data_IF_519208137018
#
_entry.id   IF_519208137018
#
_cell.length_a   1.000
_cell.length_b   1.000
_cell.length_c   1.000
_cell.angle_alpha   90.00
_cell.angle_beta   90.00
_cell.angle_gamma   90.00
#
_symmetry.space_group_name_H-M   'P 1'
#
loop_
_entity.id
_entity.type
_entity.pdbx_description
1 polymer ?
#
# COMPACT_ATOMS: atom_id res chain seq x y z
N UNK A 1 10.03 15.48 9.07
CA UNK A 1 10.85 14.43 8.07
C UNK A 1 9.94 12.86 8.34
N UNK A 2 10.37 12.38 10.03
CA UNK A 2 9.49 11.05 10.22
C UNK A 2 7.72 10.91 9.77
N UNK A 3 7.00 12.29 10.59
CA UNK A 3 5.84 12.19 10.31
C UNK A 3 5.43 12.33 8.89
N UNK A 4 5.90 13.02 8.17
CA UNK A 4 5.96 12.62 6.65
C UNK A 4 5.58 11.16 5.75
N UNK A 5 7.08 10.77 6.04
CA UNK A 5 7.45 9.65 5.55
C UNK A 5 6.37 8.20 5.92
N UNK A 6 6.54 8.27 7.34
CA UNK A 6 6.13 7.34 8.09
C UNK A 6 4.70 7.49 8.49
N UNK A 7 4.24 8.42 8.92
CA UNK A 7 2.63 9.16 9.26
C UNK A 7 1.82 8.57 8.07
N UNK A 8 1.91 9.15 6.67
CA UNK A 8 1.35 9.65 5.69
C UNK A 8 2.18 8.98 4.14
N UNK A 9 3.13 9.10 3.52
CA UNK A 9 3.73 8.70 2.26
C UNK A 9 3.87 7.30 2.07
N UNK A 10 4.50 6.54 3.31
CA UNK A 10 4.81 4.80 3.20
C UNK A 10 2.96 4.59 3.60
N UNK A 11 2.63 5.15 4.62
CA UNK A 11 1.26 4.07 4.44
C UNK A 11 0.04 4.03 3.62
N UNK A 12 0.38 5.82 2.89
CA UNK A 12 -0.35 5.37 1.30
C UNK A 12 0.00 5.10 0.20
N UNK A 13 1.49 4.59 -0.21
CA UNK A 13 1.69 3.13 -0.70
C UNK A 13 1.26 2.31 -0.40
N UNK A 14 1.26 1.59 1.02
CA UNK A 14 0.74 0.17 1.26
C UNK A 14 -0.72 0.39 0.87
N UNK A 15 -1.81 1.44 0.80
CA UNK A 15 -3.27 1.17 0.87
C UNK A 15 -3.08 1.49 -0.59
N UNK A 16 -2.34 2.12 -1.70
CA UNK A 16 -2.22 1.57 -2.91
C UNK A 16 -2.03 0.51 -3.49
N UNK A 17 -0.42 -0.36 -2.69
CA UNK A 17 -0.72 -1.55 -3.34
C UNK A 17 -1.59 -2.26 -3.09
N UNK A 18 -2.25 -1.93 -1.98
CA UNK A 18 -3.27 -3.58 -1.33
C UNK A 18 -4.81 -3.32 -2.26
N UNK A 19 -5.12 -1.74 -2.41
CA UNK A 19 -6.67 -1.63 -3.06
C UNK A 19 -6.59 -1.61 -4.61
N UNK A 20 -5.41 -0.78 -5.09
CA UNK A 20 -5.21 0.02 -6.35
C UNK A 20 -4.96 -1.11 -7.49
N UNK A 21 -5.16 -2.74 -7.40
CA UNK A 21 -4.50 -3.54 -8.06
C UNK A 21 -5.81 -4.02 -9.59
N UNK A 22 -6.66 -3.04 -9.59
CA UNK A 22 -7.97 -2.95 -10.47
C UNK A 22 -7.23 -1.54 -11.25
N UNK A 23 -6.45 -1.02 -11.29
CA UNK A 23 -5.97 0.08 -11.77
C UNK A 23 -5.16 -0.15 -13.00
N UNK A 24 -5.92 0.77 -14.03
CA UNK A 24 -5.59 0.08 -15.68
C UNK A 24 -4.51 1.50 -15.77
N UNK A 25 -2.99 1.66 -16.51
CA UNK A 25 -3.15 0.20 -17.46
C UNK A 25 -2.70 -0.19 -16.22
N UNK A 26 -2.45 -2.41 -16.24
CA UNK A 26 -1.92 -3.11 -15.43
C UNK A 26 -0.37 -2.90 -14.61
N UNK A 27 -0.88 -3.76 -13.48
CA UNK A 27 1.08 -2.93 -12.64
C UNK A 27 1.16 -1.40 -12.50
N UNK A 28 -0.23 -0.56 -12.80
CA UNK A 28 -0.09 0.86 -12.11
C UNK A 28 0.05 1.38 -10.44
N UNK A 29 -0.45 0.33 -10.05
CA UNK A 29 -0.18 0.37 -8.72
C UNK A 29 1.32 0.22 -8.10
N UNK A 30 1.74 -0.39 -8.71
CA UNK A 30 3.46 -1.09 -8.82
C UNK A 30 4.12 0.47 -8.72
N UNK A 31 3.78 1.27 -10.10
CA UNK A 31 4.17 2.39 -10.38
C UNK A 31 3.84 3.09 -9.83
N UNK A 32 2.96 3.41 -8.82
CA UNK A 32 2.83 4.16 -7.93
C UNK A 32 3.17 3.79 -6.38
N UNK A 33 3.30 2.33 -5.93
CA UNK A 33 3.45 2.27 -4.54
C UNK A 33 5.42 2.38 -4.41
N UNK A 34 6.14 1.94 -5.77
CA UNK A 34 7.36 2.18 -5.65
C UNK A 34 7.86 3.56 -5.06
N UNK A 35 7.68 4.56 -5.74
CA UNK A 35 7.86 6.03 -5.73
C UNK A 35 7.63 6.40 -4.47
N UNK A 36 6.41 6.27 -3.70
CA UNK A 36 6.35 6.60 -2.30
C UNK A 36 6.79 5.84 -1.30
N UNK A 37 6.78 4.64 -2.02
CA UNK A 37 8.07 4.10 -0.38
C UNK A 37 9.83 4.71 -0.62
N UNK A 38 9.64 4.92 -2.10
CA UNK A 38 11.31 5.47 -2.12
C UNK A 38 11.41 6.64 -1.40
N UNK A 39 10.67 7.55 -1.66
CA UNK A 39 10.64 9.03 -1.36
C UNK A 39 10.06 9.11 -0.04
N UNK A 40 9.05 8.34 0.48
CA UNK A 40 9.06 8.03 2.46
C UNK A 40 9.95 7.33 2.96
N UNK A 41 10.60 6.33 2.64
CA UNK A 41 11.75 6.08 2.96
C UNK A 41 12.94 7.16 3.37
N UNK A 42 13.47 7.97 2.13
CA UNK A 42 14.54 9.11 2.14
C UNK A 42 14.00 10.00 2.84
N UNK A 43 12.70 10.58 3.30
CA UNK A 43 12.34 11.76 4.10
C UNK A 43 12.63 10.92 5.60
N UNK A 44 12.56 9.61 6.05
CA UNK A 44 12.46 8.95 6.82
C UNK A 44 14.13 8.84 7.43
N UNK A 45 15.37 8.20 6.55
CA UNK A 45 16.21 8.11 6.49
C UNK A 45 17.01 9.57 7.36
N UNK A 46 16.26 10.41 6.34
CA UNK A 46 17.23 11.87 6.88
C UNK A 46 16.97 12.56 8.13
N UNK A 47 15.50 12.07 8.53
CA UNK A 47 15.40 12.22 9.76
C UNK A 47 15.46 11.33 10.76
N UNK A 48 16.38 9.81 10.60
CA UNK A 48 16.89 9.30 11.39
C UNK A 48 18.41 9.76 11.59
N UNK A 49 18.74 9.95 10.52
CA UNK A 49 20.44 10.12 10.49
C UNK A 49 20.16 11.81 11.37
N UNK A 50 19.61 12.52 10.95
CA UNK A 50 19.41 14.01 11.94
C UNK A 50 18.91 13.52 13.61
N UNK A 51 18.21 12.61 13.76
CA UNK A 51 17.73 12.45 15.12
C UNK A 51 19.59 11.59 16.07
N UNK A 52 20.06 10.10 14.96
CA UNK A 52 21.56 9.84 15.38
C UNK A 52 22.28 11.26 15.95
N UNK A 53 22.43 11.77 15.18
CA UNK A 53 24.16 12.76 15.24
C UNK A 53 23.49 14.20 16.21
N UNK A 54 22.20 14.59 16.11
CA UNK A 54 21.68 15.83 17.13
C UNK A 54 21.17 15.90 17.92
N UNK A 55 20.86 14.51 18.45
CA UNK A 55 19.88 14.24 19.68
C UNK A 55 20.32 13.44 20.63
N UNK A 56 21.37 13.23 20.83
CA UNK A 56 22.49 12.22 21.80
C UNK A 56 21.52 10.93 21.51
N UNK A 57 20.78 10.62 20.63
CA UNK A 57 19.60 9.09 20.93
C UNK A 57 20.48 8.04 21.24
N UNK A 58 21.94 7.61 21.25
CA UNK A 58 22.30 6.87 21.78
C UNK A 58 23.23 6.79 23.37
N UNK A 59 23.11 8.00 23.47
CA UNK A 59 23.51 8.15 25.07
C UNK A 59 22.31 8.34 26.09
N UNK A 60 22.54 7.58 26.94
CA UNK A 60 22.17 7.20 28.06
C UNK A 60 20.67 7.40 28.12
N UNK A 61 19.76 7.29 27.42
CA UNK A 61 18.23 8.08 27.97
C UNK A 61 17.91 6.83 28.86
N UNK A 62 16.85 7.44 29.98
CA UNK A 62 16.32 6.96 30.83
C UNK A 62 14.54 6.47 30.55
N UNK A 63 14.13 6.15 30.35
CA UNK A 63 12.23 5.41 30.73
C UNK A 63 11.54 5.82 29.44
N UNK A 64 11.13 6.63 28.66
CA UNK A 64 10.50 6.30 27.74
C UNK A 64 11.30 7.10 26.25
N UNK A 65 12.46 7.98 26.70
CA UNK A 65 13.66 7.99 25.25
C UNK A 65 14.27 6.67 24.79
N UNK A 66 14.72 5.51 25.78
CA UNK A 66 15.20 4.87 25.69
C UNK A 66 14.68 3.81 24.66
N UNK A 67 13.16 3.89 25.40
CA UNK A 67 12.30 2.76 24.23
C UNK A 67 11.86 3.50 22.93
N UNK A 68 11.91 4.81 22.79
CA UNK A 68 11.31 5.56 21.53
C UNK A 68 12.51 5.06 20.48
N UNK A 69 13.77 5.20 21.00
CA UNK A 69 15.04 5.27 19.94
C UNK A 69 15.23 3.48 19.93
N UNK A 70 14.86 2.39 20.93
CA UNK A 70 14.90 1.19 20.52
C UNK A 70 13.80 0.88 19.22
N UNK A 71 12.70 1.48 19.58
CA UNK A 71 11.75 1.26 18.63
C UNK A 71 12.24 1.82 17.76
N UNK A 72 12.32 2.54 17.14
CA UNK A 72 12.74 3.57 15.95
C UNK A 72 13.63 3.22 15.54
N UNK A 73 14.77 2.27 15.97
CA UNK A 73 16.06 1.98 15.50
C UNK A 73 15.35 0.48 14.32
N UNK A 74 14.66 -0.75 15.74
CA UNK A 74 13.57 -1.81 14.72
C UNK A 74 12.70 -1.26 13.37
N UNK A 75 11.91 -0.07 13.68
CA UNK A 75 11.26 0.33 12.29
C UNK A 75 11.88 0.61 11.56
N UNK A 76 13.25 1.85 11.59
CA UNK A 76 14.16 2.21 10.53
C UNK A 76 14.67 0.62 9.92
N UNK A 77 15.23 -0.19 11.01
CA UNK A 77 15.78 -1.57 10.14
C UNK A 77 14.77 -2.14 9.48
N UNK A 78 13.50 -2.61 10.05
CA UNK A 78 12.93 -3.12 9.20
C UNK A 78 12.28 -2.31 7.70
N UNK A 79 12.27 -1.17 7.92
CA UNK A 79 12.07 -0.50 6.76
C UNK A 79 12.91 0.01 5.40
N UNK A 80 14.01 0.00 6.00
CA UNK A 80 15.50 -0.31 5.04
C UNK A 80 15.44 -1.55 4.38
N UNK A 81 15.00 -3.13 4.86
CA UNK A 81 15.25 -4.50 4.47
C UNK A 81 13.94 -4.34 4.00
N UNK A 82 13.02 -3.71 3.46
CA UNK A 82 11.84 -3.76 2.69
C UNK A 82 12.23 -3.44 1.16
N UNK A 83 13.22 -2.93 0.77
CA UNK A 83 13.24 -2.56 -0.64
C UNK A 83 14.63 -3.65 -0.92
N UNK A 84 15.43 -3.66 -0.15
CA UNK A 84 16.36 -5.02 -0.21
C UNK A 84 15.49 -6.50 -0.08
N UNK A 85 14.61 -6.72 0.45
CA UNK A 85 13.65 -7.87 0.25
C UNK A 85 12.85 -7.55 -1.26
N UNK A 86 12.33 -6.67 -1.10
CA UNK A 86 11.90 -6.50 -2.54
C UNK A 86 12.69 -6.88 -4.07
N UNK A 87 13.78 -6.42 -4.04
CA UNK A 87 15.04 -6.97 -4.57
C UNK A 87 14.94 -8.08 -5.12
N UNK A 88 15.27 -9.07 -4.29
CA UNK A 88 14.59 -10.33 -3.84
C UNK A 88 13.45 -11.03 -4.55
N UNK A 89 12.82 -10.26 -5.17
CA UNK A 89 11.19 -11.08 -5.53
C UNK A 89 11.73 -11.65 -6.46
N UNK A 90 10.79 -13.20 -6.47
CA UNK A 90 10.91 -13.66 -7.80
C UNK A 90 10.05 -13.59 -8.49
N UNK A 91 10.81 -14.14 -9.63
CA UNK A 91 9.77 -13.87 -10.77
C UNK A 91 8.91 -14.38 -11.01
N UNK A 92 7.86 -14.65 -12.11
CA UNK A 92 6.77 -15.46 -12.02
C UNK A 92 7.53 -16.54 -13.42
N UNK A 93 7.16 -17.65 -13.21
CA UNK A 93 7.36 -18.77 -14.13
C UNK A 93 6.31 -18.35 -15.30
N UNK A 94 6.91 -19.32 -16.11
CA UNK A 94 5.82 -19.44 -17.85
C UNK A 94 5.00 -19.78 -17.76
N UNK A 95 4.57 -20.28 -16.88
CA UNK A 95 3.05 -21.02 -16.57
C UNK A 95 2.01 -20.39 -16.13
N UNK A 96 2.44 -19.04 -15.31
CA UNK A 96 1.89 -18.46 -14.32
C UNK A 96 0.90 -18.32 -13.05
N UNK A 97 1.63 -19.67 -12.84
CA UNK A 97 1.37 -20.58 -11.70
C UNK A 97 2.33 -19.86 -10.34
N UNK A 98 1.79 -18.94 -9.41
CA UNK A 98 2.51 -18.88 -8.44
C UNK A 98 3.53 -20.00 -7.80
N UNK A 99 4.81 -19.62 -7.63
CA UNK A 99 5.55 -20.77 -7.04
C UNK A 99 5.52 -20.31 -5.92
N UNK A 100 6.02 -21.81 -4.74
CA UNK A 100 5.80 -21.56 -3.19
C UNK A 100 7.15 -20.77 -2.83
N UNK A 101 7.79 -20.04 -3.48
CA UNK A 101 8.93 -19.32 -3.14
C UNK A 101 8.02 -17.88 -3.07
N UNK A 102 7.78 -17.60 -4.41
CA UNK A 102 6.68 -16.26 -4.57
C UNK A 102 6.04 -15.91 -3.62
N UNK A 103 5.01 -17.03 -3.15
CA UNK A 103 3.99 -16.97 -2.64
C UNK A 103 4.43 -16.36 -0.60
N UNK A 104 6.03 -17.43 -0.07
CA UNK A 104 6.24 -17.27 0.67
C UNK A 104 6.98 -15.73 0.98
N UNK A 105 7.53 -15.43 -0.41
CA UNK A 105 8.01 -14.11 -0.14
C UNK A 105 7.23 -12.97 -0.04
N UNK A 106 5.56 -13.02 -0.34
CA UNK A 106 4.41 -12.29 -0.81
C UNK A 106 3.86 -12.07 0.58
N UNK A 107 3.98 -13.07 1.45
CA UNK A 107 3.52 -13.52 3.22
C UNK A 107 4.48 -12.29 3.50
N UNK A 108 5.93 -12.69 3.46
CA UNK A 108 6.78 -12.15 4.62
C UNK A 108 6.95 -10.83 4.09
N UNK A 109 6.96 -10.85 2.88
CA UNK A 109 6.89 -8.68 2.32
C UNK A 109 5.96 -7.90 3.06
N UNK A 110 4.92 -8.38 2.58
CA UNK A 110 3.59 -8.02 3.62
C UNK A 110 3.24 -8.04 5.24
N UNK A 111 4.26 -9.13 5.50
CA UNK A 111 3.97 -9.07 7.07
C UNK A 111 4.37 -8.10 7.73
N UNK A 112 6.08 -7.90 7.40
CA UNK A 112 6.72 -7.37 7.93
C UNK A 112 6.36 -5.59 7.68
N UNK A 113 6.01 -5.96 5.96
CA UNK A 113 5.92 -4.56 5.59
C UNK A 113 4.56 -3.57 6.99
N UNK A 114 3.45 -4.43 7.29
CA UNK A 114 2.53 -3.97 7.62
C UNK A 114 2.63 -3.91 9.31
N UNK A 115 4.03 -4.88 9.78
CA UNK A 115 4.15 -4.74 11.27
C UNK A 115 4.73 -3.07 11.45
N UNK A 116 5.91 -2.81 10.31
CA UNK A 116 6.73 -1.72 10.22
C UNK A 116 5.65 -0.90 10.56
N UNK A 117 4.42 -0.22 9.91
CA UNK A 117 3.51 0.62 9.66
C UNK A 117 3.28 0.49 11.25
N UNK A 118 2.63 -0.08 11.89
CA UNK A 118 1.89 -0.58 12.71
C UNK A 118 2.85 0.24 14.11
N UNK A 119 4.22 -0.35 13.84
CA UNK A 119 5.42 -0.07 15.14
C UNK A 119 5.52 1.67 15.15
N UNK A 120 5.47 2.00 13.34
CA UNK A 120 5.69 3.19 13.38
C UNK A 120 4.85 4.30 14.04
N UNK A 121 3.33 4.17 14.25
CA UNK A 121 2.36 5.12 14.76
C UNK A 121 3.32 5.27 16.39
N UNK A 122 3.61 4.03 17.05
CA UNK A 122 3.70 3.76 18.18
C UNK A 122 4.98 4.51 18.14
N UNK A 123 5.90 4.72 17.24
CA UNK A 123 6.98 4.95 17.83
C UNK A 123 7.21 6.78 17.55
N UNK A 124 5.63 7.31 16.62
CA UNK A 124 5.54 8.89 16.38
C UNK A 124 5.06 9.27 17.71
N UNK A 125 4.00 8.13 17.98
CA UNK A 125 3.53 9.10 19.31
C UNK A 125 4.63 8.91 20.67
N UNK A 126 5.14 7.95 20.90
CA UNK A 126 6.36 8.82 21.86
C UNK A 126 7.74 9.72 22.06
N UNK A 127 7.58 9.80 20.02
CA UNK A 127 8.92 10.62 19.99
C UNK A 127 8.03 12.08 19.81
N UNK A 128 7.09 12.28 19.26
CA UNK A 128 6.06 13.44 19.78
C UNK A 128 5.91 13.95 21.07
N UNK A 129 5.81 13.30 22.01
CA UNK A 129 5.90 13.77 23.30
C UNK A 129 7.29 13.32 24.45
N UNK A 130 8.29 13.24 23.62
CA UNK A 130 9.51 13.78 24.19
C UNK A 130 10.45 15.04 23.43
N UNK A 131 9.43 14.92 22.34
CA UNK A 131 9.95 16.45 21.91
C UNK A 131 10.32 17.72 22.72
N UNK A 132 10.67 19.02 22.74
CA UNK A 132 10.74 20.21 23.31
C UNK A 132 9.63 21.21 22.88
N UNK A 133 8.86 21.10 21.55
CA UNK A 133 8.03 21.90 20.85
C UNK A 133 7.20 20.72 20.48
N UNK A 134 5.70 20.73 20.16
CA UNK A 134 4.92 22.08 20.71
C UNK A 134 5.06 22.08 22.17
N UNK A 135 4.14 23.06 22.46
CA UNK A 135 3.42 22.95 24.10
C UNK A 135 2.98 22.42 24.41
N UNK A 136 1.96 21.96 23.50
CA UNK A 136 0.94 20.81 24.02
C UNK A 136 0.75 19.74 22.74
N UNK A 137 1.41 18.54 23.32
CA UNK A 137 2.37 17.29 22.06
C UNK A 137 1.13 16.90 21.73
N UNK A 138 0.02 16.67 22.73
CA UNK A 138 -1.48 15.80 22.71
C UNK A 138 -2.19 16.38 21.67
N UNK A 139 -1.87 17.66 21.39
CA UNK A 139 -2.89 18.82 20.87
C UNK A 139 -2.56 18.27 19.35
N UNK A 140 -1.13 18.55 19.33
CA UNK A 140 -0.52 18.17 18.21
C UNK A 140 -0.43 17.48 17.02
N UNK A 141 -0.58 16.01 18.38
CA UNK A 141 -0.98 14.56 17.81
C UNK A 141 -2.21 14.36 17.28
N UNK A 142 -3.26 15.12 17.62
CA UNK A 142 -4.53 15.08 17.31
C UNK A 142 -4.79 15.83 15.92
N UNK A 143 -4.14 16.92 16.00
CA UNK A 143 -4.13 17.60 14.55
C UNK A 143 -3.91 17.16 13.72
N UNK A 144 -2.23 16.66 13.42
CA UNK A 144 -1.70 15.71 12.72
C UNK A 144 -2.09 14.29 12.92
N UNK A 145 -2.81 13.95 13.65
CA UNK A 145 -3.30 12.32 13.52
C UNK A 145 -4.97 12.39 12.48
N UNK A 146 -5.49 13.48 13.02
CA UNK A 146 -7.00 13.73 12.13
C UNK A 146 -6.19 14.15 10.51
N UNK A 147 -5.49 15.13 10.62
CA UNK A 147 -4.92 14.96 8.93
C UNK A 147 -4.71 14.03 8.38
N UNK A 148 -3.40 13.53 8.83
CA UNK A 148 -2.89 12.10 8.12
C UNK A 148 -4.05 11.41 7.91
N UNK A 149 -5.16 10.81 8.85
CA UNK A 149 -5.86 9.94 9.01
C UNK A 149 -7.29 10.47 8.03
N UNK A 150 -7.45 11.58 7.79
CA UNK A 150 -8.33 11.43 6.92
C UNK A 150 -8.07 11.66 5.14
N UNK A 151 -6.39 12.28 5.03
CA UNK A 151 -5.93 11.62 3.75
C UNK A 151 -5.64 10.54 3.66
N UNK A 152 -5.71 9.23 4.57
CA UNK A 152 -5.40 7.95 4.18
C UNK A 152 -6.62 7.21 4.32
N UNK A 153 -8.00 7.64 5.29
CA UNK A 153 -9.28 7.32 4.83
C UNK A 153 -9.79 7.60 3.67
N UNK A 154 -9.80 8.98 3.18
CA UNK A 154 -10.26 9.35 1.94
C UNK A 154 -9.54 8.60 0.54
N UNK A 155 -8.19 8.46 0.87
CA UNK A 155 -7.80 7.68 -0.14
C UNK A 155 -8.22 5.96 -0.15
N UNK A 156 -8.00 5.91 0.87
CA UNK A 156 -9.07 4.06 1.18
C UNK A 156 -10.06 3.92 0.20
N UNK A 157 -11.42 5.05 0.58
CA UNK A 157 -12.78 4.95 0.56
C UNK A 157 -12.88 5.30 -1.13
N UNK A 158 -11.85 5.98 -1.79
CA UNK A 158 -11.77 6.64 -2.88
C UNK A 158 -11.60 5.09 -3.89
N UNK A 159 -9.99 4.36 -3.34
CA UNK A 159 -10.06 3.39 -3.92
C UNK A 159 -10.84 2.15 -3.98
N UNK A 160 -11.81 2.11 -3.04
CA UNK A 160 -12.97 0.61 -2.77
C UNK A 160 -13.90 1.11 -3.68
N UNK A 161 -14.22 2.62 -3.71
CA UNK A 161 -15.26 3.23 -4.54
C UNK A 161 -14.85 2.45 -5.99
N UNK A 162 -13.81 3.51 -6.46
CA UNK A 162 -13.36 3.20 -7.67
C UNK A 162 -13.51 1.51 -8.48
N UNK A 163 -12.84 0.55 -7.48
CA UNK A 163 -12.53 -0.24 -7.53
C UNK A 163 -13.94 -0.94 -7.77
N UNK A 164 -15.03 -0.82 -7.03
CA UNK A 164 -16.57 -1.80 -6.89
C UNK A 164 -17.10 -0.82 -8.81
N UNK A 165 -16.49 0.28 -8.69
CA UNK A 165 -17.33 0.50 -10.06
C UNK A 165 -16.92 0.08 -11.57
N UNK A 166 -15.34 -0.35 -11.05
CA UNK A 166 -15.11 -1.15 -12.43
C UNK A 166 -15.38 -2.40 -12.63
N UNK A 167 -15.39 -2.94 -11.22
CA UNK A 167 -16.10 -4.16 -11.11
C UNK A 167 -17.26 -4.12 -12.18
N UNK A 168 -18.63 -2.76 -11.59
CA UNK A 168 -19.72 -3.10 -12.11
C UNK A 168 -19.69 -2.91 -13.82
N UNK A 169 -18.60 -2.26 -14.10
CA UNK A 169 -18.79 -1.57 -15.61
C UNK A 169 -17.77 -3.20 -16.53
N UNK A 170 -17.28 -4.29 -15.66
CA UNK A 170 -16.44 -5.12 -16.12
C UNK A 170 -17.86 -6.20 -16.52
N UNK A 171 -18.81 -6.25 -15.54
CA UNK A 171 -19.79 -7.33 -15.21
C UNK A 171 -21.03 -6.39 -16.13
N UNK A 172 -21.11 -5.41 -16.84
CA UNK A 172 -22.22 -4.58 -17.66
C UNK A 172 -21.62 -5.34 -19.09
N UNK A 173 -20.77 -5.24 -19.05
CA UNK A 173 -19.99 -5.28 -20.61
C UNK A 173 -19.74 -6.70 -20.97
N UNK A 174 -19.80 -7.64 -19.90
CA UNK A 174 -19.62 -8.98 -20.10
C UNK A 174 -21.07 -9.39 -20.19
N UNK A 175 -22.15 -9.03 -19.52
CA UNK A 175 -23.69 -9.60 -19.74
C UNK A 175 -24.19 -9.03 -21.27
N UNK A 176 -23.71 -7.90 -21.51
CA UNK A 176 -23.95 -7.26 -23.41
C UNK A 176 -23.32 -7.99 -24.00
N UNK A 177 -21.89 -8.68 -24.14
CA UNK A 177 -21.46 -9.23 -25.04
C UNK A 177 -22.62 -10.96 -25.61
N UNK A 178 -22.58 -11.28 -23.90
CA UNK A 178 -23.33 -12.29 -24.19
C UNK A 178 -24.30 -12.50 -24.75
N UNK A 179 -25.06 -11.61 -24.13
CA UNK A 179 -26.92 -11.54 -24.80
C UNK A 179 -26.45 -11.02 -26.34
N UNK A 180 -25.01 -10.46 -26.85
CA UNK A 180 -25.33 -10.04 -28.17
C UNK A 180 -25.05 -11.20 -29.01
N UNK A 181 -24.08 -12.25 -28.48
CA UNK A 181 -23.50 -13.50 -28.66
C UNK A 181 -24.82 -14.53 -29.11
N UNK A 182 -25.55 -14.39 -27.99
CA UNK A 182 -27.07 -15.72 -27.85
C UNK A 182 -28.06 -15.42 -29.06
N UNK A 183 -28.11 -13.75 -29.47
CA UNK A 183 -28.65 -13.27 -30.39
C UNK A 183 -28.28 -13.40 -31.67
N UNK A 184 -27.19 -13.66 -31.98
CA UNK A 184 -26.35 -14.14 -32.99
C UNK A 184 -26.28 -15.18 -33.32
N UNK A 185 -26.16 -16.49 -32.60
CA UNK A 185 -26.22 -17.64 -32.47
C UNK A 185 -28.04 -18.12 -33.03
N UNK A 186 -28.80 -17.22 -32.25
CA UNK A 186 -29.98 -17.77 -32.30
C UNK A 186 -30.74 -17.41 -34.11
N UNK A 187 -29.73 -15.88 -34.89
CA UNK A 187 -30.35 -15.82 -35.84
C UNK A 187 -30.01 -16.56 -36.79
N UNK A 188 -28.47 -17.22 -36.83
CA UNK A 188 -28.14 -18.03 -37.29
C UNK A 188 -28.64 -19.08 -37.46
N UNK A 189 -29.03 -20.00 -36.59
CA UNK A 189 -30.04 -21.14 -36.45
C UNK A 189 -31.50 -21.15 -37.00
N UNK A 190 -32.42 -19.61 -37.20
CA UNK A 190 -33.20 -19.31 -37.94
C UNK A 190 -33.10 -19.09 -39.11
N UNK A 191 -31.67 -18.64 -39.49
CA UNK A 191 -31.85 -18.83 -41.11
C UNK A 191 -31.28 -20.10 -41.88
N UNK A 192 -30.48 -21.03 -41.05
CA UNK A 192 -30.29 -22.34 -41.35
C UNK A 192 -31.43 -22.90 -41.22
N UNK A 193 -32.11 -23.02 -40.57
CA UNK A 193 -33.92 -23.52 -40.74
C UNK A 193 -35.07 -23.38 -41.55
N UNK A 194 -34.60 -22.28 -42.17
CA UNK A 194 -34.84 -20.96 -43.61
C UNK A 194 -34.38 -21.70 -44.51
N UNK A 195 -33.11 -22.36 -44.68
CA UNK A 195 -32.51 -22.61 -45.91
C UNK A 195 -32.70 -23.73 -45.60
N UNK A 196 -33.35 -24.69 -45.09
CA UNK A 196 -33.44 -26.43 -45.20
C UNK A 196 -35.28 -26.80 -45.23
N UNK A 197 -35.99 -25.75 -45.32
CA UNK A 197 -37.33 -25.66 -45.36
C UNK A 197 -37.64 -25.64 -46.92
N UNK A 198 -36.38 -24.99 -47.37
CA UNK A 198 -36.17 -24.51 -48.71
C UNK A 198 -36.11 -25.68 -50.23
N UNK A 199 -35.33 -26.32 -49.46
CA UNK A 199 -34.53 -27.67 -50.24
C UNK A 199 -36.16 -29.02 -50.37
#
# INVERSE_FOLDING_TARGET
MMLIGWGTLIPLGVIIAKLGRHLKPDGLWFKIHRPLQIIGLSFTLVGWIIALTQFTALEHGKGKQNIHTRLGMVVMFMGLLQPLNAFLRPHHNADDKKTKLRFAWEILHKSFGYMAVLLAVVVIAFGTMILPRPEDPKKFQMAYGLGSGLILLSSMIYLIWDKQQNDDHDSSDNTTIEQNVEKENSNNNFMQDEEEAKE
#
